data_IF_792518947408
#
_entry.id   IF_792518947408
#
_cell.length_a   1.000
_cell.length_b   1.000
_cell.length_c   1.000
_cell.angle_alpha   90.00
_cell.angle_beta   90.00
_cell.angle_gamma   90.00
#
_symmetry.space_group_name_H-M   'P 1'
#
loop_
_entity.id
_entity.type
_entity.pdbx_description
1 polymer ?
#
# COMPACT_ATOMS: atom_id res chain seq x y z
N UNK A 1 -5.10 14.96 9.20
CA UNK A 1 -5.77 14.14 7.91
C UNK A 1 -4.68 13.53 7.18
N UNK A 2 -3.94 11.53 7.22
CA UNK A 2 -3.00 11.24 6.99
C UNK A 2 -3.14 11.32 5.35
N UNK A 3 -2.22 12.20 4.03
CA UNK A 3 -2.37 12.23 2.68
C UNK A 3 -1.18 10.80 2.43
N UNK A 4 -1.99 10.14 1.46
CA UNK A 4 -1.39 9.03 0.76
C UNK A 4 -1.42 9.50 -1.14
N UNK A 5 0.25 9.60 -1.30
CA UNK A 5 0.26 9.50 -2.24
C UNK A 5 1.29 8.89 -3.24
N UNK A 6 0.50 8.25 -4.35
CA UNK A 6 1.50 7.23 -4.65
C UNK A 6 2.25 7.99 -6.29
N UNK A 7 3.33 8.15 -6.46
CA UNK A 7 3.84 8.22 -7.58
C UNK A 7 5.13 7.79 -8.21
N UNK A 8 5.43 7.30 -8.82
CA UNK A 8 6.64 6.78 -9.73
C UNK A 8 6.65 5.44 -8.96
N UNK A 9 5.98 4.32 -8.59
CA UNK A 9 6.14 3.19 -7.77
C UNK A 9 6.15 3.65 -6.34
N UNK A 10 6.21 4.36 -5.59
CA UNK A 10 6.66 4.71 -4.47
C UNK A 10 5.27 5.50 -3.80
N UNK A 11 4.91 4.78 -2.53
CA UNK A 11 4.11 5.57 -1.69
C UNK A 11 4.71 6.33 -0.72
N UNK A 12 4.05 7.59 -0.66
CA UNK A 12 4.58 8.41 0.19
C UNK A 12 2.83 8.62 1.33
N UNK A 13 3.55 8.17 2.55
CA UNK A 13 2.88 8.82 3.95
C UNK A 13 3.06 10.19 4.48
N UNK A 14 2.77 11.31 4.58
CA UNK A 14 2.47 12.01 5.27
C UNK A 14 1.25 12.35 6.52
N UNK A 15 1.68 12.09 7.49
CA UNK A 15 1.19 11.83 8.56
C UNK A 15 1.51 12.87 9.40
N UNK A 16 0.10 13.92 9.89
CA UNK A 16 0.38 15.03 10.33
C UNK A 16 1.00 14.74 11.83
N UNK A 17 1.32 13.85 12.31
CA UNK A 17 1.88 13.46 13.43
C UNK A 17 3.19 12.13 13.65
N UNK A 18 3.00 11.77 12.18
CA UNK A 18 4.55 11.17 12.08
C UNK A 18 5.23 11.09 10.83
N UNK A 19 6.94 10.68 10.63
CA UNK A 19 7.55 11.46 10.18
C UNK A 19 7.02 10.87 8.69
N UNK A 20 7.43 11.74 7.77
CA UNK A 20 7.22 10.80 6.20
C UNK A 20 7.60 9.82 5.89
N UNK A 21 7.13 9.21 5.29
CA UNK A 21 7.48 7.48 5.18
C UNK A 21 7.13 7.58 3.64
N UNK A 22 8.54 6.79 2.88
CA UNK A 22 8.40 6.51 1.79
C UNK A 22 8.53 5.02 1.45
N UNK A 23 8.06 4.15 0.85
CA UNK A 23 7.64 2.96 0.62
C UNK A 23 7.65 2.67 -0.73
N UNK A 24 8.92 1.59 -1.52
CA UNK A 24 8.55 1.34 -2.83
C UNK A 24 7.06 0.28 -2.80
N UNK A 25 6.13 0.23 -3.85
CA UNK A 25 5.38 -0.59 -4.15
C UNK A 25 6.24 -1.91 -4.24
N UNK A 26 7.09 -2.14 -4.74
CA UNK A 26 7.51 -3.72 -4.78
C UNK A 26 7.91 -4.03 -4.04
N UNK A 27 8.01 -3.72 -2.51
CA UNK A 27 8.42 -3.81 -1.19
C UNK A 27 7.15 -4.79 -0.72
N UNK A 28 5.80 -4.21 -0.93
CA UNK A 28 4.71 -4.40 -0.53
C UNK A 28 4.51 -5.88 -1.09
N UNK A 29 4.57 -6.76 -0.24
CA UNK A 29 4.73 -8.13 -0.30
C UNK A 29 3.03 -8.76 0.15
N UNK A 30 2.47 -8.13 1.25
CA UNK A 30 1.04 -8.80 1.29
C UNK A 30 0.15 -7.38 1.40
N UNK A 31 -1.06 -7.27 1.12
CA UNK A 31 -1.71 -6.84 1.43
C UNK A 31 -2.96 -7.15 1.96
N UNK A 32 -3.54 -6.64 2.92
CA UNK A 32 -4.88 -7.21 3.93
C UNK A 32 -6.26 -5.74 4.05
N UNK A 33 -7.25 -6.16 3.94
CA UNK A 33 -8.35 -5.27 4.28
C UNK A 33 -8.51 -5.95 5.65
N UNK A 34 -8.51 -4.44 6.71
CA UNK A 34 -9.07 -4.88 8.14
C UNK A 34 -10.38 -4.37 8.34
N UNK A 35 -11.27 -4.32 8.76
CA UNK A 35 -12.55 -3.77 9.76
C UNK A 35 -12.35 -3.44 10.71
N UNK A 36 -12.59 -2.67 11.24
CA UNK A 36 -12.14 -2.09 12.94
C UNK A 36 -13.26 -1.30 13.34
N UNK A 37 -13.55 -1.22 14.83
CA UNK A 37 -14.63 -0.17 15.12
C UNK A 37 -14.34 1.34 14.59
N UNK A 38 -13.03 1.71 14.24
CA UNK A 38 -13.27 3.48 13.93
C UNK A 38 -13.00 3.14 11.98
N UNK A 39 -13.60 1.77 11.24
CA UNK A 39 -13.82 1.31 10.34
C UNK A 39 -12.90 0.74 9.21
N UNK A 40 -13.00 0.72 8.04
CA UNK A 40 -11.81 -0.45 7.06
C UNK A 40 -10.42 0.38 6.50
N UNK A 41 -9.38 0.03 6.65
CA UNK A 41 -8.58 -0.45 7.02
C UNK A 41 -7.29 -1.18 6.53
N UNK A 42 -6.68 -0.34 5.13
CA UNK A 42 -5.76 -1.23 4.16
C UNK A 42 -4.27 -1.11 4.79
N UNK A 43 -4.03 -2.63 5.29
CA UNK A 43 -2.53 -2.46 5.63
C UNK A 43 -1.82 -3.28 4.95
N UNK A 44 -0.47 -2.48 4.92
CA UNK A 44 0.16 -3.40 3.84
C UNK A 44 1.52 -3.69 4.62
N UNK A 45 1.98 -4.91 4.28
CA UNK A 45 3.14 -5.65 4.31
C UNK A 45 4.40 -5.67 3.67
N UNK A 46 5.69 -5.87 4.32
CA UNK A 46 7.09 -6.29 3.74
C UNK A 46 7.32 -7.26 4.66
N UNK A 47 7.90 -8.71 3.98
CA UNK A 47 7.92 -9.76 4.02
C UNK A 47 7.44 -10.15 6.03
N UNK A 48 6.20 -9.93 6.19
CA UNK A 48 5.05 -10.50 7.00
C UNK A 48 5.43 -9.39 7.99
N UNK A 49 6.46 -8.44 8.31
CA UNK A 49 6.09 -7.11 9.38
C UNK A 49 5.45 -5.73 8.29
N UNK A 50 4.28 -5.39 9.43
CA UNK A 50 3.47 -4.34 8.88
C UNK A 50 4.14 -3.09 8.28
N UNK A 51 4.45 -2.21 7.45
CA UNK A 51 4.70 -1.49 7.18
C UNK A 51 3.80 0.11 6.98
N UNK A 52 2.69 -0.15 6.72
CA UNK A 52 1.43 0.75 6.74
C UNK A 52 0.55 0.30 6.98
N UNK A 53 -0.35 1.31 7.20
CA UNK A 53 -1.94 1.21 7.60
C UNK A 53 -2.63 2.85 6.97
N UNK A 54 -3.64 2.45 6.00
CA UNK A 54 -4.38 3.77 5.27
C UNK A 54 -5.48 3.22 5.71
N UNK A 55 -6.16 4.43 5.94
CA UNK A 55 -8.10 3.99 5.95
C UNK A 55 -8.22 4.04 4.87
N UNK A 56 -9.62 2.97 5.10
CA UNK A 56 -10.78 3.27 3.83
C UNK A 56 -11.24 4.49 3.48
N UNK A 57 -11.32 5.26 4.14
CA UNK A 57 -11.65 7.06 4.16
C UNK A 57 -10.82 7.30 3.18
N UNK A 58 -9.79 7.05 2.80
CA UNK A 58 -8.45 7.74 1.92
C UNK A 58 -9.14 7.67 0.96
N UNK A 59 -9.82 8.58 -0.28
CA UNK A 59 -9.90 8.60 -1.68
C UNK A 59 -9.19 7.70 -2.79
N UNK A 60 -7.96 7.87 -2.33
CA UNK A 60 -6.92 7.16 -3.05
C UNK A 60 -6.71 5.78 -2.83
N UNK A 61 -7.65 4.60 -2.00
CA UNK A 61 -7.06 3.57 -1.43
C UNK A 61 -7.32 2.67 -2.19
N UNK A 62 -8.42 2.62 -3.17
CA UNK A 62 -8.95 1.59 -4.14
C UNK A 62 -7.87 1.52 -5.28
N UNK A 63 -7.97 2.79 -5.81
CA UNK A 63 -6.61 3.47 -6.68
C UNK A 63 -4.88 2.77 -6.51
N UNK A 64 -4.66 2.43 -5.10
CA UNK A 64 -3.68 2.27 -5.02
C UNK A 64 -3.97 0.44 -4.58
N UNK A 65 -5.12 -0.13 -4.53
CA UNK A 65 -5.10 -1.22 -4.41
C UNK A 65 -4.64 -2.13 -5.46
N UNK A 66 -5.05 -1.20 -6.96
CA UNK A 66 -5.25 -1.74 -8.49
C UNK A 66 -3.86 -1.90 -8.66
N UNK A 67 -3.45 -0.61 -8.22
CA UNK A 67 -1.78 -0.99 -8.72
C UNK A 67 -0.63 -1.52 -8.36
N UNK A 68 -1.25 -1.82 -6.62
CA UNK A 68 -0.58 -3.00 -6.40
C UNK A 68 -0.87 -4.09 -7.05
N UNK A 69 -1.95 -4.58 -7.45
CA UNK A 69 -2.44 -6.06 -8.21
C UNK A 69 -1.74 -5.89 -9.25
N UNK A 70 -1.80 -4.56 -10.18
CA UNK A 70 -1.07 -4.93 -11.11
C UNK A 70 0.75 -5.18 -11.24
N UNK A 71 1.22 -4.78 -10.67
CA UNK A 71 2.77 -5.07 -10.42
C UNK A 71 2.91 -6.08 -9.88
N UNK A 72 2.16 -6.94 -9.10
CA UNK A 72 2.24 -8.32 -8.80
C UNK A 72 1.94 -9.33 -9.76
N UNK A 73 0.68 -9.07 -10.41
CA UNK A 73 0.49 -9.70 -11.67
C UNK A 73 1.81 -9.55 -12.81
N UNK A 74 2.60 -8.42 -13.15
CA UNK A 74 3.30 -7.99 -13.54
C UNK A 74 4.88 -9.02 -13.09
N UNK A 75 5.24 -8.84 -12.19
CA UNK A 75 6.38 -9.81 -11.28
C UNK A 75 5.50 -10.94 -11.67
N UNK A 76 4.71 -11.61 -11.53
CA UNK A 76 3.92 -13.02 -12.01
C UNK A 76 4.45 -13.62 -13.23
N UNK A 77 4.19 -12.49 -14.23
CA UNK A 77 4.23 -13.15 -15.61
C UNK A 77 5.63 -12.69 -15.89
N UNK A 78 6.61 -12.63 -15.19
CA UNK A 78 8.14 -11.94 -15.56
C UNK A 78 8.75 -13.41 -14.95
N UNK A 79 8.34 -13.55 -14.13
CA UNK A 79 9.07 -14.87 -13.60
C UNK A 79 8.74 -15.84 -14.15
N UNK A 80 7.22 -16.25 -14.80
CA UNK A 80 7.15 -17.21 -15.63
C UNK A 80 7.50 -17.36 -17.07
N UNK A 81 8.25 -16.33 -17.68
CA UNK A 81 9.13 -16.41 -18.38
C UNK A 81 10.43 -16.24 -19.10
N UNK A 82 11.21 -16.44 -17.39
CA UNK A 82 12.50 -16.90 -17.01
C UNK A 82 12.60 -18.59 -16.69
#
# INVERSE_FOLDING_TARGET
MDKTIVKDGWLYRNGFLRKNCKIRLTDITQMKRKKNLFGEALILYKNQKKIAKISARNRNVDWLQVKIAEIKKDKKKLERKK
#
